data_IF_593355777662
#
_entry.id   IF_593355777662
#
_cell.length_a   1.000
_cell.length_b   1.000
_cell.length_c   1.000
_cell.angle_alpha   90.00
_cell.angle_beta   90.00
_cell.angle_gamma   90.00
#
_symmetry.space_group_name_H-M   'P 1'
#
loop_
_entity.id
_entity.type
_entity.pdbx_description
1 polymer ?
#
# COMPACT_ATOMS: atom_id res chain seq x y z
N UNK A 1 -7.28 -14.36 40.91
CA UNK A 1 -8.77 -14.16 39.53
C UNK A 1 -9.17 -12.90 39.48
N UNK A 2 -8.39 -12.20 38.25
CA UNK A 2 -8.76 -11.06 37.96
C UNK A 2 -10.43 -11.16 37.13
N UNK A 3 -11.02 -10.09 37.58
CA UNK A 3 -12.46 -10.51 36.91
C UNK A 3 -12.17 -9.12 36.20
N UNK A 4 -11.37 -9.25 35.26
CA UNK A 4 -11.49 -8.32 33.46
C UNK A 4 -12.82 -8.67 32.96
N UNK A 5 -13.68 -8.43 33.13
CA UNK A 5 -15.22 -8.41 32.19
C UNK A 5 -14.43 -8.76 30.99
N UNK A 6 -14.51 -9.90 30.51
CA UNK A 6 -14.24 -10.16 29.02
C UNK A 6 -15.57 -9.57 28.47
N UNK A 7 -15.98 -8.24 27.69
CA UNK A 7 -16.93 -8.01 26.78
C UNK A 7 -16.59 -9.60 25.69
N UNK A 8 -17.05 -10.51 25.62
CA UNK A 8 -17.41 -11.65 24.34
C UNK A 8 -18.03 -11.16 23.80
N UNK A 9 -18.10 -11.00 22.45
CA UNK A 9 -19.11 -11.07 21.64
C UNK A 9 -19.41 -12.07 21.18
N UNK A 10 -20.40 -12.77 21.79
CA UNK A 10 -20.73 -14.29 21.59
C UNK A 10 -21.60 -14.20 20.02
N UNK A 11 -20.99 -14.26 18.89
CA UNK A 11 -21.43 -14.41 17.88
C UNK A 11 -22.25 -15.90 17.70
N UNK A 12 -23.91 -16.01 17.89
CA UNK A 12 -24.58 -17.17 17.96
C UNK A 12 -24.75 -17.53 16.62
N UNK A 13 -25.36 -16.74 15.37
CA UNK A 13 -25.51 -16.87 14.20
C UNK A 13 -24.59 -17.00 13.50
N UNK A 14 -24.66 -18.25 11.86
CA UNK A 14 -24.05 -18.75 11.18
C UNK A 14 -23.85 -17.79 10.13
N UNK A 15 -25.04 -16.73 9.94
CA UNK A 15 -24.57 -16.10 9.01
C UNK A 15 -23.75 -14.86 9.48
N UNK A 16 -23.64 -14.28 10.65
CA UNK A 16 -22.51 -13.52 11.17
C UNK A 16 -21.27 -14.34 11.21
N UNK A 17 -21.16 -15.34 11.78
CA UNK A 17 -19.50 -16.39 11.41
C UNK A 17 -19.18 -15.93 9.86
N UNK A 18 -20.20 -16.80 9.04
CA UNK A 18 -19.75 -16.05 7.48
C UNK A 18 -19.09 -14.43 6.74
N UNK A 19 -19.91 -13.32 8.09
CA UNK A 19 -19.77 -12.55 6.94
C UNK A 19 -18.76 -11.51 8.02
N UNK A 20 -18.30 -12.17 9.55
CA UNK A 20 -17.08 -12.39 10.02
C UNK A 20 -15.62 -12.62 9.34
N UNK A 21 -15.84 -14.04 8.91
CA UNK A 21 -15.15 -14.21 8.29
C UNK A 21 -14.86 -14.06 6.71
N UNK A 22 -15.73 -13.55 6.31
CA UNK A 22 -15.70 -12.80 5.20
C UNK A 22 -14.56 -11.51 4.41
N UNK A 23 -15.20 -11.04 5.78
CA UNK A 23 -14.45 -9.44 6.13
C UNK A 23 -12.92 -9.66 6.42
N UNK A 24 -12.77 -10.79 7.29
CA UNK A 24 -11.37 -11.07 7.49
C UNK A 24 -10.50 -11.69 6.86
N UNK A 25 -11.30 -13.03 5.90
CA UNK A 25 -10.25 -13.43 5.53
C UNK A 25 -10.23 -12.91 3.36
N UNK A 26 -11.42 -12.33 3.15
CA UNK A 26 -11.62 -11.61 1.87
C UNK A 26 -10.33 -10.65 1.64
N UNK A 27 -10.43 -9.97 2.29
CA UNK A 27 -9.00 -8.99 2.04
C UNK A 27 -8.03 -9.85 2.00
N UNK A 28 -7.38 -9.96 2.69
CA UNK A 28 -6.09 -11.25 2.75
C UNK A 28 -6.08 -12.67 1.14
N UNK A 29 -7.31 -12.87 1.17
CA UNK A 29 -7.07 -13.58 -0.50
C UNK A 29 -7.18 -12.59 -1.50
N UNK A 30 -7.62 -11.80 -1.62
CA UNK A 30 -7.47 -10.22 -3.02
C UNK A 30 -6.39 -9.83 -2.69
N UNK A 31 -5.48 -9.74 -1.69
CA UNK A 31 -4.53 -8.75 -1.27
C UNK A 31 -3.25 -9.87 -1.69
N UNK A 32 -3.23 -10.80 -1.43
CA UNK A 32 -2.53 -12.47 -2.08
C UNK A 32 -2.48 -12.43 -3.91
N UNK A 33 -3.75 -12.46 -4.03
CA UNK A 33 -3.88 -12.40 -5.61
C UNK A 33 -3.46 -11.41 -6.45
N UNK A 34 -3.39 -10.13 -5.78
CA UNK A 34 -2.71 -9.13 -6.27
C UNK A 34 -1.44 -9.10 -6.79
N UNK A 35 -0.79 -9.33 -4.91
CA UNK A 35 0.49 -9.31 -5.56
C UNK A 35 1.64 -10.51 -5.76
N UNK A 36 0.66 -11.70 -5.93
CA UNK A 36 0.73 -12.29 -7.08
C UNK A 36 1.29 -12.30 -8.45
N UNK A 37 0.00 -11.56 -9.15
CA UNK A 37 -0.23 -10.28 -10.24
C UNK A 37 1.18 -9.62 -10.42
N UNK A 38 1.24 -8.82 -9.16
CA UNK A 38 2.33 -7.50 -9.40
C UNK A 38 3.66 -8.39 -9.34
N UNK A 39 4.11 -9.37 -8.88
CA UNK A 39 5.24 -10.15 -8.34
C UNK A 39 5.50 -10.34 -10.04
N UNK A 40 4.26 -11.48 -10.39
CA UNK A 40 4.79 -12.31 -11.44
C UNK A 40 4.91 -11.17 -12.81
N UNK A 41 4.03 -9.74 -13.05
CA UNK A 41 4.35 -9.10 -13.91
C UNK A 41 5.71 -8.16 -13.82
N UNK A 42 6.49 -8.41 -12.86
CA UNK A 42 7.55 -7.69 -12.51
C UNK A 42 8.64 -9.03 -12.79
N UNK A 43 8.70 -10.05 -12.96
CA UNK A 43 9.12 -11.24 -13.40
C UNK A 43 9.59 -11.61 -14.79
N UNK A 44 8.11 -10.92 -15.26
CA UNK A 44 8.08 -11.38 -17.02
C UNK A 44 8.71 -10.33 -17.27
N UNK A 45 8.52 -9.15 -17.05
CA UNK A 45 9.21 -7.76 -17.65
C UNK A 45 10.81 -8.37 -17.34
N UNK A 46 11.20 -8.75 -16.09
CA UNK A 46 12.50 -9.24 -16.14
C UNK A 46 13.42 -9.84 -17.15
N UNK A 47 12.65 -10.78 -17.33
CA UNK A 47 12.79 -12.22 -18.65
C UNK A 47 12.63 -11.70 -19.79
N UNK A 48 11.70 -10.41 -20.35
CA UNK A 48 11.52 -9.94 -21.63
C UNK A 48 12.78 -8.72 -22.00
N UNK A 49 13.52 -8.83 -20.84
CA UNK A 49 14.35 -7.12 -21.30
C UNK A 49 16.25 -8.21 -20.97
N UNK A 50 15.83 -9.57 -20.20
CA UNK A 50 17.10 -10.65 -20.21
C UNK A 50 17.41 -11.19 -21.67
N UNK A 51 16.01 -11.69 -22.37
CA UNK A 51 15.55 -12.61 -23.69
C UNK A 51 16.32 -11.78 -24.90
N UNK A 52 15.51 -10.25 -25.09
CA UNK A 52 15.96 -9.35 -25.71
C UNK A 52 17.81 -9.05 -25.84
N UNK A 53 18.70 -9.10 -24.82
CA UNK A 53 19.89 -8.73 -24.87
C UNK A 53 21.11 -10.37 -25.31
N UNK A 54 20.13 -10.99 -25.13
CA UNK A 54 21.07 -12.59 -26.02
C UNK A 54 20.92 -12.38 -27.54
N UNK A 55 20.15 -11.71 -28.33
CA UNK A 55 20.53 -11.96 -29.31
C UNK A 55 20.83 -10.80 -30.60
N UNK A 56 21.21 -9.77 -29.75
CA UNK A 56 21.50 -8.19 -30.24
C UNK A 56 23.48 -8.48 -30.27
N UNK A 57 24.18 -9.42 -29.25
CA UNK A 57 25.37 -9.61 -29.48
C UNK A 57 25.92 -10.47 -30.45
N UNK A 58 25.29 -10.90 -31.31
CA UNK A 58 25.84 -12.22 -32.43
C UNK A 58 25.86 -11.76 -33.80
N UNK A 59 25.19 -10.20 -33.78
CA UNK A 59 24.85 -9.55 -35.63
C UNK A 59 25.60 -8.11 -35.56
N UNK A 60 26.46 -7.98 -34.59
CA UNK A 60 27.87 -7.28 -34.23
C UNK A 60 29.17 -6.82 -34.66
N UNK A 61 29.00 -8.01 -35.94
CA UNK A 61 30.24 -7.99 -36.55
C UNK A 61 30.37 -7.36 -38.08
N UNK A 62 29.37 -7.54 -38.89
CA UNK A 62 29.37 -6.87 -40.32
C UNK A 62 28.33 -6.28 -40.36
N UNK A 63 28.17 -5.02 -41.10
CA UNK A 63 27.36 -4.21 -41.70
C UNK A 63 26.37 -2.84 -41.02
N UNK A 64 27.21 -1.71 -40.73
CA UNK A 64 26.46 -0.70 -41.47
C UNK A 64 25.03 -0.39 -40.61
N UNK A 65 25.33 0.66 -39.73
CA UNK A 65 25.91 1.98 -39.75
C UNK A 65 24.81 2.85 -40.59
N UNK A 66 24.21 2.45 -41.11
CA UNK A 66 23.52 3.32 -42.72
C UNK A 66 22.25 3.58 -42.21
N UNK A 67 21.50 2.96 -41.44
CA UNK A 67 20.14 2.68 -41.41
C UNK A 67 19.68 3.25 -40.15
N UNK A 68 20.43 3.41 -39.34
CA UNK A 68 20.07 3.91 -38.03
C UNK A 68 19.70 5.56 -38.06
N UNK A 69 19.94 6.14 -39.38
CA UNK A 69 18.96 7.61 -39.48
C UNK A 69 18.08 7.92 -40.52
N UNK A 70 17.19 7.08 -40.65
CA UNK A 70 16.08 6.84 -41.62
C UNK A 70 15.04 6.79 -41.09
N UNK A 71 15.25 5.47 -39.62
CA UNK A 71 13.97 5.35 -39.02
C UNK A 71 14.12 6.17 -37.57
N UNK A 72 14.42 7.75 -37.61
CA UNK A 72 14.53 8.52 -36.53
C UNK A 72 12.72 9.26 -36.45
N UNK A 73 11.79 8.60 -37.81
CA UNK A 73 11.04 9.68 -38.54
C UNK A 73 9.60 8.94 -38.02
N UNK A 74 9.43 7.66 -37.50
CA UNK A 74 7.88 7.04 -36.58
C UNK A 74 7.89 7.34 -35.39
N UNK A 75 8.30 8.47 -35.11
CA UNK A 75 7.99 9.24 -33.12
C UNK A 75 5.81 9.41 -33.11
N UNK A 76 5.17 8.39 -33.58
CA UNK A 76 3.89 8.24 -33.44
C UNK A 76 3.80 7.50 -32.30
N UNK A 77 2.95 7.46 -30.99
CA UNK A 77 2.64 6.88 -29.60
C UNK A 77 3.87 6.06 -28.67
N UNK A 78 4.97 7.15 -28.25
CA UNK A 78 5.53 7.19 -27.24
C UNK A 78 4.58 7.44 -25.91
N UNK A 79 3.15 7.19 -25.97
CA UNK A 79 2.55 7.74 -24.72
C UNK A 79 2.26 7.04 -23.48
N UNK A 80 2.71 5.60 -23.83
CA UNK A 80 2.87 4.64 -22.98
C UNK A 80 3.86 4.69 -21.76
N UNK A 81 4.79 5.64 -21.40
CA UNK A 81 6.26 6.01 -20.88
C UNK A 81 5.71 6.73 -19.82
N UNK A 82 4.85 7.89 -19.91
CA UNK A 82 5.51 9.11 -18.77
C UNK A 82 4.09 8.79 -18.05
N UNK A 83 2.66 7.67 -18.23
CA UNK A 83 2.28 6.89 -17.12
C UNK A 83 2.88 6.40 -16.01
N UNK A 84 4.63 6.52 -15.69
CA UNK A 84 5.52 5.36 -14.92
C UNK A 84 5.48 5.55 -13.83
N UNK A 85 5.59 7.36 -13.39
CA UNK A 85 5.98 7.52 -12.23
C UNK A 85 5.17 7.68 -11.33
N UNK A 86 4.06 8.53 -11.49
CA UNK A 86 2.75 8.18 -10.54
C UNK A 86 2.38 6.90 -10.28
N UNK A 87 1.74 6.20 -11.05
CA UNK A 87 1.41 5.01 -11.04
C UNK A 87 2.71 3.88 -10.23
N UNK A 88 4.10 3.98 -10.17
CA UNK A 88 5.12 3.17 -9.79
C UNK A 88 4.89 3.89 -8.05
N UNK A 89 4.53 5.02 -7.74
CA UNK A 89 4.76 5.75 -6.44
C UNK A 89 3.26 5.17 -6.10
N UNK A 90 2.33 5.09 -6.65
CA UNK A 90 1.01 4.67 -5.89
C UNK A 90 1.36 3.05 -5.91
N UNK A 91 2.16 2.57 -6.66
CA UNK A 91 2.16 1.10 -6.85
C UNK A 91 3.13 0.62 -5.30
N UNK A 92 3.84 1.75 -5.17
CA UNK A 92 4.87 1.17 -4.12
C UNK A 92 3.97 1.38 -2.65
N UNK A 93 3.65 2.72 -2.54
CA UNK A 93 2.43 3.26 -1.60
C UNK A 93 1.44 1.69 -1.24
N UNK A 94 0.56 1.39 -2.30
CA UNK A 94 -0.05 0.16 -1.94
C UNK A 94 0.26 -1.00 -1.46
N UNK A 95 2.01 -1.01 -2.07
CA UNK A 95 3.00 -2.35 -2.10
C UNK A 95 3.28 -1.89 -0.26
N UNK A 96 3.65 -1.17 0.23
CA UNK A 96 4.27 -0.40 1.78
C UNK A 96 3.29 -1.03 2.85
N UNK A 97 1.40 -0.76 2.33
CA UNK A 97 0.42 -0.70 3.12
C UNK A 97 -0.16 -2.22 2.83
N UNK A 98 0.30 -2.60 2.07
CA UNK A 98 0.65 -3.84 2.18
C UNK A 98 0.63 -4.97 3.23
N UNK A 99 2.58 -4.43 2.83
CA UNK A 99 3.53 -5.38 3.49
C UNK A 99 3.41 -4.70 5.32
N UNK A 100 2.63 -3.71 5.73
CA UNK A 100 2.95 -3.23 6.90
C UNK A 100 0.87 -4.12 7.36
N UNK A 101 0.27 -4.00 6.50
CA UNK A 101 -0.99 -4.94 6.71
C UNK A 101 -0.38 -6.20 7.38
N UNK A 102 0.08 -6.81 6.42
CA UNK A 102 0.55 -8.32 6.13
C UNK A 102 1.82 -8.60 7.67
N UNK A 103 2.51 -7.47 8.07
CA UNK A 103 3.34 -8.02 8.70
C UNK A 103 2.25 -7.87 10.40
N UNK A 104 1.48 -6.54 10.51
CA UNK A 104 0.51 -6.98 12.03
C UNK A 104 -0.39 -7.95 11.84
N UNK A 105 -1.09 -7.72 10.73
CA UNK A 105 -2.37 -9.27 10.80
C UNK A 105 -2.23 -10.44 10.87
N UNK A 106 -0.84 -10.72 10.22
CA UNK A 106 -0.36 -12.17 10.43
C UNK A 106 -0.26 -12.94 11.57
N UNK A 107 0.84 -12.38 12.62
CA UNK A 107 0.68 -13.08 13.96
C UNK A 107 -1.20 -13.15 14.43
N UNK A 108 -2.01 -12.41 14.03
CA UNK A 108 -3.25 -12.63 14.93
C UNK A 108 -3.92 -13.69 13.70
N UNK A 109 -4.00 -13.80 12.75
CA UNK A 109 -4.62 -14.77 11.78
C UNK A 109 -3.60 -16.48 12.33
N UNK A 110 -2.33 -16.70 12.56
CA UNK A 110 -1.78 -17.42 13.26
C UNK A 110 -2.13 -18.14 14.36
N UNK A 111 -2.14 -16.97 15.66
CA UNK A 111 -2.45 -17.10 16.88
C UNK A 111 -4.07 -17.89 16.89
N UNK A 112 -4.83 -17.39 15.86
CA UNK A 112 -6.32 -17.60 15.63
C UNK A 112 -6.32 -19.39 15.13
N UNK A 113 -5.16 -19.40 13.92
CA UNK A 113 -5.32 -20.75 13.47
C UNK A 113 -4.98 -22.18 14.54
N UNK A 114 -3.89 -21.59 15.39
CA UNK A 114 -3.03 -22.44 15.93
C UNK A 114 -4.16 -23.11 17.27
N UNK A 115 -5.02 -22.20 17.65
CA UNK A 115 -6.24 -22.24 19.10
C UNK A 115 -5.66 -21.85 20.27
N UNK A 116 -4.10 -21.13 19.80
CA UNK A 116 -3.49 -20.67 21.24
C UNK A 116 -3.87 -19.20 21.61
N UNK A 117 -4.38 -18.54 21.15
CA UNK A 117 -5.47 -16.91 21.80
C UNK A 117 -5.45 -17.20 22.88
N UNK A 118 -6.59 -18.10 23.36
CA UNK A 118 -7.13 -18.16 25.01
C UNK A 118 -5.76 -18.51 25.77
N UNK A 119 -5.06 -19.36 25.42
CA UNK A 119 -3.75 -19.81 26.54
C UNK A 119 -3.00 -18.55 26.81
N UNK A 120 -2.77 -17.59 26.07
CA UNK A 120 -1.83 -16.44 26.36
C UNK A 120 -1.96 -15.07 26.07
N UNK A 121 -2.81 -14.68 27.16
CA UNK A 121 -3.88 -13.14 26.97
C UNK A 121 -2.59 -12.31 26.98
N UNK A 122 -1.83 -11.95 27.27
CA UNK A 122 -0.43 -11.28 27.27
C UNK A 122 -0.67 -10.98 26.14
N UNK A 123 -0.03 -12.43 25.05
CA UNK A 123 0.39 -12.08 23.25
C UNK A 123 -0.35 -11.55 22.76
N UNK A 124 -1.93 -11.93 22.78
CA UNK A 124 -3.04 -11.07 22.30
C UNK A 124 -2.89 -10.04 22.20
N UNK A 125 -2.79 -9.29 23.89
CA UNK A 125 -2.49 -7.45 23.82
C UNK A 125 -1.94 -7.48 23.04
N UNK A 126 -0.81 -7.83 23.07
CA UNK A 126 0.54 -7.05 21.88
C UNK A 126 0.22 -6.89 20.80
N UNK A 127 -0.50 -8.12 19.91
CA UNK A 127 -1.24 -8.15 18.87
C UNK A 127 -2.11 -7.43 18.96
N UNK A 128 -2.86 -6.95 19.84
CA UNK A 128 -4.00 -6.08 19.31
C UNK A 128 -3.47 -4.10 19.71
N UNK A 129 -2.33 -4.54 20.04
CA UNK A 129 -1.07 -2.94 20.28
C UNK A 129 -0.84 -2.78 18.76
N UNK A 130 -0.32 -3.88 18.31
CA UNK A 130 0.57 -3.92 16.81
C UNK A 130 -0.71 -3.45 16.08
N UNK A 131 -1.82 -4.47 15.80
CA UNK A 131 -3.05 -3.83 15.09
C UNK A 131 -3.54 -2.13 15.21
N UNK A 132 -3.44 -1.47 16.35
CA UNK A 132 -4.10 -0.24 16.69
C UNK A 132 -2.76 0.57 16.34
N UNK A 133 -1.46 0.22 16.41
CA UNK A 133 -0.24 1.30 15.85
C UNK A 133 -0.28 0.95 14.04
N UNK A 134 -1.24 0.04 13.57
CA UNK A 134 -1.36 0.04 11.81
C UNK A 134 -2.57 0.98 11.94
N UNK A 135 -3.28 0.59 12.42
CA UNK A 135 -4.63 1.84 12.11
C UNK A 135 -3.57 3.14 11.96
N UNK A 136 -3.19 3.49 13.15
CA UNK A 136 -2.68 4.90 13.66
C UNK A 136 -1.35 4.86 12.44
N UNK A 137 -0.31 4.28 11.74
CA UNK A 137 0.31 4.60 11.08
C UNK A 137 0.37 4.46 9.15
N UNK A 138 -1.02 3.83 9.20
CA UNK A 138 -1.50 3.82 7.95
C UNK A 138 -1.95 4.88 7.39
N UNK A 139 -3.27 6.10 8.12
CA UNK A 139 -2.82 7.39 7.19
C UNK A 139 -1.80 8.38 6.96
N UNK A 140 -0.48 7.89 8.27
CA UNK A 140 0.54 8.51 8.22
C UNK A 140 1.59 8.14 7.16
N UNK A 141 1.64 6.82 6.31
CA UNK A 141 2.29 6.60 5.33
C UNK A 141 1.07 7.04 4.31
N UNK A 142 0.27 7.40 4.22
CA UNK A 142 -0.51 7.69 3.19
C UNK A 142 -0.14 9.31 3.12
N UNK A 143 0.13 9.79 4.09
CA UNK A 143 0.42 11.26 3.70
C UNK A 143 1.71 11.47 3.47
N UNK A 144 2.95 10.71 4.09
CA UNK A 144 4.44 11.04 3.83
C UNK A 144 4.31 10.84 2.36
N UNK A 145 3.70 9.60 1.76
CA UNK A 145 4.13 8.87 0.24
C UNK A 145 3.86 9.24 -0.07
N UNK A 146 2.56 10.00 -0.55
CA UNK A 146 1.86 11.09 -1.36
C UNK A 146 2.41 12.06 -1.48
N UNK A 147 2.54 13.06 -2.20
CA UNK A 147 2.94 14.38 -2.77
C UNK A 147 1.95 15.18 -3.18
N UNK A 148 0.88 14.76 -3.60
CA UNK A 148 -0.41 15.28 -4.05
C UNK A 148 -1.26 15.51 -2.74
N UNK A 149 -1.01 14.52 -1.28
CA UNK A 149 -1.70 14.41 -0.02
C UNK A 149 -0.78 16.05 0.96
N UNK A 150 0.41 15.74 0.89
CA UNK A 150 1.37 16.64 0.93
C UNK A 150 0.73 18.12 1.18
N UNK A 151 0.62 18.30 -0.57
CA UNK A 151 0.56 19.66 -1.09
C UNK A 151 -0.55 20.64 -0.71
N UNK A 152 -1.83 19.31 -0.56
CA UNK A 152 -3.22 20.00 0.20
C UNK A 152 -3.11 20.20 1.41
N UNK A 153 -2.42 19.22 2.22
CA UNK A 153 -1.99 19.59 3.39
C UNK A 153 -1.22 20.99 3.91
N UNK A 154 -0.51 21.11 3.59
CA UNK A 154 0.39 22.25 3.23
C UNK A 154 -0.89 24.10 3.06
N UNK A 155 -1.38 23.67 2.19
CA UNK A 155 -2.48 24.31 1.79
C UNK A 155 -3.33 24.82 3.10
N UNK A 156 -3.84 23.56 3.45
CA UNK A 156 -5.04 23.60 4.71
C UNK A 156 -4.11 24.22 5.79
N UNK A 157 -3.21 23.90 6.08
CA UNK A 157 -2.09 24.39 7.18
C UNK A 157 -2.29 25.87 7.21
N UNK A 158 -2.00 25.84 5.97
CA UNK A 158 -1.79 27.92 5.83
C UNK A 158 -2.97 28.78 6.27
N UNK A 159 -4.20 27.97 5.50
CA UNK A 159 -5.23 28.55 5.97
C UNK A 159 -5.69 28.38 7.40
N UNK A 160 -5.44 27.66 8.07
CA UNK A 160 -5.52 27.02 9.41
C UNK A 160 -4.92 28.75 10.30
N UNK A 161 -3.78 28.87 10.00
CA UNK A 161 -3.00 29.78 10.29
C UNK A 161 -3.33 31.10 9.78
N UNK A 162 -3.92 30.98 9.09
CA UNK A 162 -4.17 32.80 8.39
C UNK A 162 -5.23 33.12 9.15
N UNK A 163 -6.18 31.78 9.52
CA UNK A 163 -7.27 31.98 10.06
C UNK A 163 -7.22 32.60 11.63
N UNK A 164 -6.36 31.63 12.28
CA UNK A 164 -6.14 32.40 13.29
C UNK A 164 -5.51 33.47 14.34
N UNK A 165 -4.84 34.03 13.17
CA UNK A 165 -4.36 35.44 12.93
C UNK A 165 -5.49 36.30 12.71
N UNK A 166 -6.38 36.20 11.74
CA UNK A 166 -7.37 36.94 11.49
C UNK A 166 -8.65 37.38 12.86
N UNK A 167 -8.58 36.15 13.61
CA UNK A 167 -9.43 36.52 15.16
C UNK A 167 -8.96 37.15 15.57
N UNK A 168 -7.96 37.74 15.75
CA UNK A 168 -7.56 38.21 17.27
C UNK A 168 -7.38 39.80 17.31
N UNK A 169 -8.37 40.41 16.00
CA UNK A 169 -8.45 41.91 15.49
C UNK A 169 -9.70 41.91 15.59
N UNK A 170 -10.77 41.88 16.87
CA UNK A 170 -11.60 42.77 16.68
C UNK A 170 -11.68 43.60 18.31
N UNK A 171 -11.46 44.86 17.48
CA UNK A 171 -11.25 46.11 19.10
C UNK A 171 -12.71 45.79 19.72
N UNK A 172 -12.89 45.65 21.03
CA UNK A 172 -13.49 45.84 22.07
C UNK A 172 -13.72 47.67 22.08
N UNK A 173 -14.86 48.02 21.47
CA UNK A 173 -15.43 49.50 21.26
C UNK A 173 -16.62 49.24 22.75
N UNK A 174 -16.01 49.35 23.72
CA UNK A 174 -16.67 50.15 25.02
C UNK A 174 -16.13 51.17 25.35
#
# INVERSE_FOLDING_TARGET
>A
MTSIGTCAAVIKTDTLVSLLSFNFYGPFALTTVAAVVIIGKIVMSKRALRSGRVESSLKQGEVLAVVAQVVSRETSHSNAVTMSKRQKRISLMMLVCFLFNLISQLPQGLLTLLGVSFRYPKVMLFIWLLALVQYVATPVIFLTVNKDYQSKAKILYALLMKRSVGVRHLPDHG
#
